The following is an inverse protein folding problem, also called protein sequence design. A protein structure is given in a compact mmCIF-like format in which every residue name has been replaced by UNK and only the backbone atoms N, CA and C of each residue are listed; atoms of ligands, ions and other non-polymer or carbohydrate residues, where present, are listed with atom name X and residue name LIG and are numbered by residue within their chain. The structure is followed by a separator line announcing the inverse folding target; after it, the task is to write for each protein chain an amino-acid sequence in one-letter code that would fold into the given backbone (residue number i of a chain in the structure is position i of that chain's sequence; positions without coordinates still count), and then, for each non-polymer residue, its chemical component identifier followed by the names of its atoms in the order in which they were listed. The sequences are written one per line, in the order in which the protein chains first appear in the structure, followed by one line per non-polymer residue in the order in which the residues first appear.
data_IF_576394011307
#
_entry.id   IF_576394011307
#
_cell.length_a   1.000
_cell.length_b   1.000
_cell.length_c   1.000
_cell.angle_alpha   90.00
_cell.angle_beta   90.00
_cell.angle_gamma   90.00
#
_symmetry.space_group_name_H-M   'P 1'
#
loop_
_entity.id
_entity.type
_entity.pdbx_description
1 polymer ?
#
# COMPACT_ATOMS: atom_id res chain seq x y z
N UNK A 1 12.06 12.41 -9.09
CA UNK A 1 11.51 11.86 -10.23
C UNK A 1 10.36 13.04 -10.72
N UNK A 2 10.16 13.11 -11.77
CA UNK A 2 9.10 14.09 -12.75
C UNK A 2 7.80 12.75 -12.28
N UNK A 3 7.01 14.15 -12.19
CA UNK A 3 5.03 13.37 -12.13
C UNK A 3 5.03 12.00 -12.98
N UNK A 4 5.24 12.81 -14.71
CA UNK A 4 5.48 11.60 -15.18
C UNK A 4 5.97 10.14 -15.33
N UNK A 5 7.35 10.46 -14.47
CA UNK A 5 7.94 9.72 -14.38
C UNK A 5 7.20 8.68 -13.04
N UNK A 6 7.19 9.08 -12.41
CA UNK A 6 5.90 8.73 -10.91
C UNK A 6 4.84 7.30 -11.99
N UNK A 7 4.10 8.42 -12.51
CA UNK A 7 2.84 7.97 -13.28
C UNK A 7 3.30 6.63 -13.92
N UNK A 8 4.52 6.35 -14.74
CA UNK A 8 4.64 5.55 -15.76
C UNK A 8 5.35 4.81 -14.72
N UNK A 9 6.06 4.28 -13.67
CA UNK A 9 6.29 3.49 -12.75
C UNK A 9 5.23 3.09 -12.09
N UNK A 10 4.00 3.44 -11.60
CA UNK A 10 2.70 3.49 -11.10
C UNK A 10 2.24 2.24 -11.90
N UNK A 11 2.12 2.63 -13.20
CA UNK A 11 1.29 1.82 -14.35
C UNK A 11 2.17 0.21 -14.45
N UNK A 12 3.32 0.78 -14.30
CA UNK A 12 4.46 -0.94 -14.34
C UNK A 12 4.26 -1.70 -13.61
N UNK A 13 4.43 -0.85 -12.04
CA UNK A 13 3.94 -1.84 -11.03
C UNK A 13 2.64 -2.35 -10.73
N UNK A 14 1.56 -2.01 -11.32
CA UNK A 14 0.26 -2.43 -11.39
C UNK A 14 0.27 -3.41 -12.40
N UNK A 15 1.09 -3.69 -13.40
CA UNK A 15 0.80 -4.82 -14.51
C UNK A 15 1.30 -6.12 -13.49
N UNK A 16 2.68 -5.66 -13.02
CA UNK A 16 3.41 -6.54 -12.44
C UNK A 16 2.96 -7.46 -11.25
N UNK A 17 2.14 -6.15 -10.30
CA UNK A 17 1.15 -6.82 -9.71
C UNK A 17 0.08 -8.11 -10.10
N UNK A 18 -0.12 -7.51 -10.98
CA UNK A 18 -1.54 -8.41 -11.71
C UNK A 18 -0.67 -10.12 -12.30
N UNK A 19 0.21 -9.81 -12.85
CA UNK A 19 1.11 -10.85 -13.73
C UNK A 19 0.99 -11.81 -12.01
N UNK A 20 1.61 -11.04 -11.53
CA UNK A 20 2.51 -12.11 -10.02
C UNK A 20 1.10 -12.80 -9.39
N UNK A 21 -0.16 -12.14 -9.64
CA UNK A 21 -1.06 -12.79 -9.15
C UNK A 21 -2.16 -13.12 -9.66
N UNK A 22 -1.92 -13.73 -10.78
CA UNK A 22 -3.28 -13.97 -11.88
C UNK A 22 -4.21 -13.31 -11.61
N UNK A 23 -4.63 -12.22 -11.88
CA UNK A 23 -5.63 -11.34 -12.14
C UNK A 23 -5.48 -10.56 -10.41
N UNK A 24 -6.85 -9.95 -10.74
CA UNK A 24 -7.01 -9.26 -9.18
C UNK A 24 -7.88 -9.73 -8.61
N UNK A 25 -8.16 -10.22 -8.34
CA UNK A 25 -9.66 -11.33 -7.51
C UNK A 25 -9.32 -11.26 -6.53
N UNK A 26 -8.23 -12.24 -5.95
CA UNK A 26 -7.86 -12.50 -4.46
C UNK A 26 -6.80 -11.20 -3.81
N UNK A 27 -6.29 -10.43 -4.72
CA UNK A 27 -5.47 -9.08 -4.26
C UNK A 27 -6.18 -8.66 -3.00
N UNK A 28 -5.66 -7.98 -2.73
CA UNK A 28 -5.88 -6.56 -1.47
C UNK A 28 -4.38 -5.89 -1.68
N UNK A 29 -4.58 -4.95 -1.43
CA UNK A 29 -3.83 -3.53 -1.15
C UNK A 29 -3.59 -2.74 0.18
N UNK A 30 -2.57 -3.22 1.15
CA UNK A 30 -2.65 -2.25 2.48
C UNK A 30 -1.46 -0.97 2.46
N UNK A 31 -1.92 0.44 2.66
CA UNK A 31 -0.90 1.36 2.45
C UNK A 31 -0.08 1.65 4.16
N UNK A 32 0.44 1.65 4.09
CA UNK A 32 1.47 2.02 4.89
C UNK A 32 2.02 3.52 5.22
N UNK A 33 1.45 3.82 6.68
CA UNK A 33 1.69 5.59 6.63
C UNK A 33 0.76 6.41 5.94
N UNK A 34 1.31 7.95 6.37
CA UNK A 34 0.66 8.93 5.21
C UNK A 34 0.87 8.67 4.03
N UNK A 35 1.95 8.52 3.50
CA UNK A 35 1.88 8.23 1.89
C UNK A 35 1.88 7.34 1.25
N UNK A 36 2.18 6.09 1.82
CA UNK A 36 1.80 4.62 1.43
C UNK A 36 0.79 4.49 1.22
N UNK A 37 -0.30 4.95 2.36
CA UNK A 37 -2.01 5.07 1.94
C UNK A 37 -2.68 5.76 0.28
N UNK A 38 -1.87 6.78 -0.06
CA UNK A 38 -1.98 7.65 -1.52
C UNK A 38 -1.85 6.52 -2.46
N UNK A 39 -0.08 6.15 -2.13
CA UNK A 39 0.40 4.88 -3.25
C UNK A 39 -0.68 3.61 -3.30
N UNK A 40 -1.07 3.37 -2.02
CA UNK A 40 -2.36 2.48 -2.41
C UNK A 40 -3.53 2.61 -2.97
N UNK A 41 -4.21 3.67 -2.50
CA UNK A 41 -5.26 4.03 -3.46
C UNK A 41 -5.14 4.11 -4.93
N UNK A 42 -3.58 4.66 -5.07
CA UNK A 42 -3.42 4.79 -6.54
C UNK A 42 -3.27 3.41 -7.55
N UNK A 43 -2.99 2.74 -6.71
CA UNK A 43 -1.88 1.45 -7.25
C UNK A 43 -3.91 0.61 -7.40
N UNK A 44 -4.92 0.69 -6.29
CA UNK A 44 -6.02 0.04 -6.58
C UNK A 44 -6.64 0.55 -7.27
N UNK A 45 -6.87 2.27 -8.16
CA UNK A 45 -7.61 2.68 -9.19
C UNK A 45 -7.25 2.10 -10.01
N UNK A 46 -5.39 1.77 -10.17
CA UNK A 46 -5.14 1.38 -11.36
C UNK A 46 -5.33 0.14 -11.87
N UNK A 47 -5.19 -0.91 -10.63
CA UNK A 47 -5.52 -2.59 -11.08
C UNK A 47 -7.21 -2.37 -11.69
N UNK A 48 -7.69 -1.77 -11.25
CA UNK A 48 -9.31 -1.42 -11.32
C UNK A 48 -9.44 -1.02 -12.61
N UNK A 49 -8.64 -0.26 -13.47
CA UNK A 49 -8.64 0.29 -14.38
C UNK A 49 -8.39 -0.61 -15.71
N UNK A 50 -7.58 -1.76 -15.65
CA UNK A 50 -7.13 -2.94 -16.01
C UNK A 50 -7.36 -3.63 -16.13
N UNK A 51 -8.08 -4.69 -15.04
CA UNK A 51 -8.87 -5.79 -14.89
C UNK A 51 -10.18 -5.85 -14.53
N UNK A 52 -10.52 -4.49 -14.53
CA UNK A 52 -11.90 -4.35 -14.30
C UNK A 52 -12.59 -4.79 -13.13
N UNK A 53 -11.72 -5.09 -12.00
CA UNK A 53 -12.61 -5.94 -10.67
C UNK A 53 -11.82 -4.64 -9.54
N UNK A 54 -12.19 -4.53 -8.51
CA UNK A 54 -12.44 -3.45 -7.52
C UNK A 54 -11.50 -4.36 -6.42
N UNK A 55 -10.20 -3.57 -6.21
CA UNK A 55 -9.05 -4.47 -5.45
C UNK A 55 -9.70 -3.07 -3.95
N UNK A 56 -9.92 -4.23 -3.06
CA UNK A 56 -9.99 -3.70 -1.72
C UNK A 56 -8.73 -2.96 -1.46
N UNK A 57 -8.49 -1.61 -0.59
CA UNK A 57 -7.84 -0.72 -0.04
C UNK A 57 -7.82 -0.64 1.70
N UNK A 58 -6.53 -1.11 2.01
CA UNK A 58 -7.02 -0.69 3.55
C UNK A 58 -5.73 0.40 3.75
N UNK A 59 -5.69 0.47 5.41
CA UNK A 59 -4.42 1.41 5.82
C UNK A 59 -3.97 0.91 6.79
N UNK A 60 -2.93 0.61 6.93
CA UNK A 60 -2.02 0.49 8.65
C UNK A 60 -0.78 1.29 8.96
N UNK A 61 -1.43 1.27 10.21
CA UNK A 61 -0.77 3.01 10.69
C UNK A 61 0.44 1.52 12.19
N UNK A 62 1.49 1.76 11.43
CA UNK A 62 2.49 0.72 12.14
C UNK A 62 3.16 1.64 13.87
N UNK A 63 2.84 2.94 13.78
CA UNK A 63 3.68 3.86 14.60
C UNK A 63 3.83 3.51 16.12
N UNK A 64 3.47 2.74 16.43
CA UNK A 64 3.34 1.92 17.95
C UNK A 64 4.17 0.81 18.00
N UNK A 65 4.18 -0.01 16.88
CA UNK A 65 4.88 -1.46 16.80
C UNK A 65 6.88 -0.96 16.16
N UNK A 66 7.31 0.22 15.94
CA UNK A 66 8.27 0.86 16.00
C UNK A 66 9.57 0.91 16.96
N UNK A 67 10.09 0.09 17.23
CA UNK A 67 11.44 -0.07 18.18
C UNK A 67 12.23 1.22 17.94
N UNK A 68 11.96 2.21 16.83
CA UNK A 68 12.77 3.67 17.12
C UNK A 68 11.84 4.41 17.64
N UNK A 69 11.01 4.34 18.57
CA UNK A 69 9.74 5.31 18.68
C UNK A 69 10.94 6.42 19.63
N UNK A 70 12.03 5.90 20.35
CA UNK A 70 13.03 7.27 21.08
C UNK A 70 13.57 8.03 20.77
N UNK A 71 13.24 7.81 19.14
CA UNK A 71 14.23 9.03 18.30
C UNK A 71 13.27 9.79 17.89
N UNK A 72 12.05 9.47 18.24
CA UNK A 72 10.70 10.56 17.24
C UNK A 72 10.42 11.15 18.15
N UNK A 73 10.80 12.06 19.28
CA UNK A 73 10.18 13.16 20.03
C UNK A 73 9.02 12.81 21.09
N UNK A 74 8.48 13.47 21.87
CA UNK A 74 7.73 13.18 22.96
C UNK A 74 6.26 12.68 22.86
N UNK A 75 5.57 12.69 22.09
CA UNK A 75 4.26 11.75 21.47
C UNK A 75 4.62 11.51 20.30
N UNK A 76 4.45 10.00 19.93
CA UNK A 76 3.72 9.69 18.65
C UNK A 76 2.54 10.19 18.09
N UNK A 77 1.84 10.40 16.98
CA UNK A 77 0.99 10.41 16.75
C UNK A 77 0.60 9.24 16.14
N UNK A 78 -0.53 8.56 16.52
CA UNK A 78 -1.01 7.22 16.47
C UNK A 78 -2.20 7.31 15.12
N UNK A 79 -2.21 7.24 14.17
CA UNK A 79 -3.22 6.71 13.06
C UNK A 79 -3.90 5.36 13.32
N UNK A 80 -5.12 5.67 12.58
CA UNK A 80 -6.19 4.30 12.58
C UNK A 80 -5.76 3.59 11.69
N UNK A 81 -5.57 2.35 11.98
CA UNK A 81 -5.52 0.97 11.31
C UNK A 81 -6.71 0.69 11.09
N UNK A 82 -7.25 1.17 9.50
CA UNK A 82 -8.45 0.77 8.42
C UNK A 82 -8.40 -0.40 7.46
N UNK A 83 -8.45 -1.59 7.89
CA UNK A 83 -7.63 -2.31 6.75
C UNK A 83 -9.74 -2.89 6.00
N UNK A 84 -10.71 -3.02 6.69
CA UNK A 84 -11.82 -3.18 6.38
C UNK A 84 -12.30 -4.00 5.34
N UNK A 85 -11.72 -5.38 5.09
CA UNK A 85 -11.88 -6.24 4.57
C UNK A 85 -11.33 -7.54 5.08
N UNK A 86 -11.21 -8.82 4.73
CA UNK A 86 -10.88 -9.75 5.52
C UNK A 86 -9.67 -10.17 4.72
N UNK A 87 -8.50 -10.51 5.11
CA UNK A 87 -7.19 -10.52 4.66
C UNK A 87 -7.04 -12.23 4.42
N UNK A 88 -7.50 -13.01 5.26
CA UNK A 88 -7.32 -14.73 5.12
C UNK A 88 -7.75 -15.35 3.77
N UNK A 89 -6.40 -15.64 3.30
CA UNK A 89 -6.81 -16.22 1.59
C UNK A 89 -6.21 -15.17 0.76
N UNK A 90 -6.06 -14.10 1.13
CA UNK A 90 -5.85 -12.85 0.16
C UNK A 90 -4.66 -12.52 0.13
N UNK A 91 -4.33 -12.27 -1.86
CA UNK A 91 -2.82 -11.96 -1.88
C UNK A 91 -2.72 -10.73 -1.25
N UNK A 92 -1.77 -10.04 -0.34
CA UNK A 92 -1.78 -8.64 0.40
C UNK A 92 -0.52 -8.15 -0.22
N UNK A 93 -0.78 -7.03 -0.72
CA UNK A 93 0.58 -5.81 -1.34
C UNK A 93 0.25 -5.24 -0.38
N UNK A 94 1.83 -4.43 0.41
CA UNK A 94 2.15 -3.27 1.35
C UNK A 94 2.71 -2.73 0.02
N UNK A 95 1.62 -1.08 0.39
CA UNK A 95 2.52 0.09 0.24
C UNK A 95 3.11 0.62 0.80
N UNK A 96 4.28 1.09 0.96
CA UNK A 96 5.18 2.26 1.22
C UNK A 96 5.94 2.89 0.18
N UNK A 97 6.21 3.95 0.88
CA UNK A 97 7.23 5.47 0.20
C UNK A 97 8.20 5.59 0.40
N UNK A 98 8.70 5.00 0.58
CA UNK A 98 10.22 4.76 1.01
C UNK A 98 10.65 3.47 1.78
N UNK A 99 10.79 2.53 0.94
CA UNK A 99 11.72 1.33 2.15
C UNK A 99 12.73 2.13 2.12
N UNK A 100 13.45 1.81 3.58
CA UNK A 100 14.57 2.48 4.14
C UNK A 100 15.34 1.22 4.93
N UNK A 101 14.66 0.88 6.03
CA UNK A 101 15.72 -0.13 6.75
C UNK A 101 14.52 -1.36 6.49
N UNK A 102 13.30 -1.26 5.96
CA UNK A 102 12.49 -2.53 5.94
C UNK A 102 11.85 -3.27 7.10
N UNK A 103 12.04 -2.04 8.10
CA UNK A 103 11.47 -2.51 9.70
C UNK A 103 10.06 -2.67 9.63
#
# INVERSE_FOLDING_TARGET
MSASEIERTLVRLAHEIIEKNNGAADLGIVGIRRRGVFLAQRLGEMIQRIEKTAVPVGTLDITLYRDDLSTVGTKPVVQKTEIGFPITGKNIVLADDVLYTGR
#
